data_IF_570547845176
#
_entry.id   IF_570547845176
#
_cell.length_a   1.000
_cell.length_b   1.000
_cell.length_c   1.000
_cell.angle_alpha   90.00
_cell.angle_beta   90.00
_cell.angle_gamma   90.00
#
_symmetry.space_group_name_H-M   'P 1'
#
loop_
_entity.id
_entity.type
_entity.pdbx_description
1 polymer ?
#
# COMPACT_ATOMS: atom_id res chain seq x y z
N UNK A 1 -49.29 20.98 -67.01
CA UNK A 1 -49.86 21.62 -65.90
C UNK A 1 -49.54 20.63 -64.26
N UNK A 2 -48.11 21.15 -63.82
CA UNK A 2 -47.09 20.18 -62.88
C UNK A 2 -48.28 20.66 -61.48
N UNK A 3 -48.66 18.86 -61.04
CA UNK A 3 -49.58 18.81 -59.87
C UNK A 3 -48.10 18.42 -59.14
N UNK A 4 -46.86 19.39 -57.90
CA UNK A 4 -46.68 18.99 -56.90
C UNK A 4 -47.45 18.61 -55.44
N UNK A 5 -47.30 18.01 -55.31
CA UNK A 5 -47.95 16.57 -54.11
C UNK A 5 -47.00 17.03 -52.79
N UNK A 6 -47.25 18.08 -51.52
CA UNK A 6 -46.79 18.23 -50.55
C UNK A 6 -46.98 16.90 -49.85
N UNK A 7 -45.84 15.97 -48.86
CA UNK A 7 -46.33 15.33 -48.06
C UNK A 7 -45.36 15.48 -46.58
N UNK A 8 -46.08 16.00 -45.82
CA UNK A 8 -45.65 16.48 -44.60
C UNK A 8 -45.16 15.28 -43.82
N UNK A 9 -44.04 14.89 -43.29
CA UNK A 9 -43.19 14.12 -42.58
C UNK A 9 -43.76 14.45 -41.02
N UNK A 10 -44.49 13.75 -40.08
CA UNK A 10 -44.93 13.89 -38.82
C UNK A 10 -43.58 12.50 -38.39
N UNK A 11 -42.46 13.71 -37.38
CA UNK A 11 -41.81 13.40 -36.42
C UNK A 11 -42.47 12.76 -35.12
N UNK A 12 -42.30 11.38 -35.39
CA UNK A 12 -43.02 10.67 -33.99
C UNK A 12 -41.10 11.00 -32.92
N UNK A 13 -41.92 11.86 -32.32
CA UNK A 13 -41.18 12.43 -30.41
C UNK A 13 -40.95 11.21 -30.16
N UNK A 14 -40.21 10.19 -29.84
CA UNK A 14 -40.00 9.16 -28.74
C UNK A 14 -39.57 9.57 -27.43
N UNK A 15 -40.80 9.59 -27.20
CA UNK A 15 -40.23 10.03 -25.37
C UNK A 15 -39.72 9.00 -24.07
N UNK A 16 -38.18 8.89 -23.99
CA UNK A 16 -37.56 8.23 -23.86
C UNK A 16 -38.53 7.91 -21.95
N UNK A 17 -38.67 8.08 -21.42
CA UNK A 17 -39.41 7.16 -20.69
C UNK A 17 -37.98 6.75 -19.36
N UNK A 18 -37.44 7.65 -18.69
CA UNK A 18 -36.19 6.99 -17.51
C UNK A 18 -37.38 6.26 -16.37
N UNK A 19 -37.83 5.15 -16.36
CA UNK A 19 -38.36 4.61 -15.06
C UNK A 19 -36.83 4.01 -14.44
N UNK A 20 -37.33 4.82 -13.51
CA UNK A 20 -36.17 4.72 -12.21
C UNK A 20 -36.57 3.53 -11.79
N UNK A 21 -36.14 2.30 -11.35
CA UNK A 21 -36.53 1.07 -10.46
C UNK A 21 -36.66 1.69 -9.35
N UNK A 22 -37.86 1.93 -8.27
CA UNK A 22 -38.13 2.28 -6.86
C UNK A 22 -37.41 0.98 -6.00
N UNK A 23 -35.99 1.19 -5.77
CA UNK A 23 -34.99 0.13 -4.87
C UNK A 23 -35.58 0.06 -3.69
N UNK A 24 -36.54 -0.73 -3.19
CA UNK A 24 -37.18 -0.80 -1.93
C UNK A 24 -35.84 -0.41 -1.02
N UNK A 25 -36.01 0.35 0.48
CA UNK A 25 -35.11 0.68 0.91
C UNK A 25 -34.63 -0.83 2.09
N UNK A 26 -33.47 -0.57 2.21
CA UNK A 26 -32.49 -1.99 2.65
C UNK A 26 -32.57 -1.86 3.83
N UNK A 27 -32.99 -2.96 4.51
CA UNK A 27 -33.60 -3.55 5.70
C UNK A 27 -32.74 -4.52 6.16
N UNK A 28 -31.87 -3.94 7.52
CA UNK A 28 -31.06 -5.22 8.21
C UNK A 28 -31.66 -6.25 8.20
N UNK A 29 -30.63 -7.54 7.98
CA UNK A 29 -31.11 -8.82 8.47
C UNK A 29 -32.15 -9.60 7.15
N UNK A 30 -32.64 -8.63 6.36
CA UNK A 30 -32.96 -9.08 5.32
C UNK A 30 -32.32 -9.94 4.09
N UNK A 31 -33.07 -10.49 3.70
CA UNK A 31 -32.66 -11.80 2.60
C UNK A 31 -32.04 -11.02 1.61
N UNK A 32 -30.69 -11.04 1.09
CA UNK A 32 -29.84 -10.45 -0.25
C UNK A 32 -29.24 -11.49 -1.09
N UNK A 33 -29.36 -11.26 -2.73
CA UNK A 33 -29.16 -12.01 -3.29
C UNK A 33 -28.21 -12.62 -3.45
N UNK A 34 -26.68 -11.59 -3.10
CA UNK A 34 -25.63 -11.92 -3.47
C UNK A 34 -24.31 -12.04 -2.44
N UNK A 35 -23.81 -12.16 -1.74
CA UNK A 35 -22.46 -12.55 -1.12
C UNK A 35 -21.87 -11.33 -1.35
N UNK A 36 -21.74 -10.36 -0.67
CA UNK A 36 -20.37 -8.89 -0.95
C UNK A 36 -21.15 -8.39 -1.68
N UNK A 37 -22.71 -8.26 -2.14
CA UNK A 37 -23.55 -7.13 -2.47
C UNK A 37 -23.37 -5.95 -1.78
N UNK A 38 -23.27 -5.07 -1.91
CA UNK A 38 -23.28 -3.55 -1.65
C UNK A 38 -24.42 -2.83 -2.15
N UNK A 39 -25.22 -2.22 -1.06
CA UNK A 39 -26.57 -1.07 -1.21
C UNK A 39 -26.43 -0.06 -0.50
N UNK A 40 -26.53 1.30 -0.94
CA UNK A 40 -26.48 2.06 0.26
C UNK A 40 -27.89 2.69 0.39
N UNK A 41 -28.51 2.79 1.20
CA UNK A 41 -29.74 3.22 1.85
C UNK A 41 -29.84 4.36 2.84
N UNK A 42 -30.25 5.14 2.80
CA UNK A 42 -30.27 6.67 3.76
C UNK A 42 -28.44 7.15 4.33
N UNK A 43 -28.01 7.01 3.61
CA UNK A 43 -26.57 7.74 3.58
C UNK A 43 -25.75 6.39 4.62
N UNK A 44 -26.15 5.22 4.35
CA UNK A 44 -26.03 3.74 5.25
C UNK A 44 -25.63 2.72 4.15
N UNK A 45 -23.86 2.71 4.31
CA UNK A 45 -23.68 1.51 3.46
C UNK A 45 -24.07 0.15 3.80
N UNK A 46 -24.84 -0.53 3.32
CA UNK A 46 -25.23 -2.61 3.50
C UNK A 46 -24.45 -3.26 3.01
N UNK A 47 -24.25 -4.27 3.45
CA UNK A 47 -23.37 -5.27 2.85
C UNK A 47 -23.93 -6.46 3.02
N UNK A 48 -24.12 -7.32 1.73
CA UNK A 48 -24.72 -8.30 1.85
C UNK A 48 -23.86 -9.72 2.53
N UNK A 49 -23.69 -10.34 3.75
CA UNK A 49 -22.96 -10.88 4.57
C UNK A 49 -23.91 -12.41 4.31
N UNK A 50 -22.72 -13.19 5.07
CA UNK A 50 -23.38 -15.04 5.29
C UNK A 50 -23.59 -14.85 6.79
N UNK A 51 -25.30 -14.97 7.31
CA UNK A 51 -25.59 -15.35 8.24
C UNK A 51 -25.77 -17.00 8.68
N UNK A 52 -25.18 -17.73 9.27
CA UNK A 52 -25.72 -18.87 9.01
C UNK A 52 -26.02 -19.15 7.53
N UNK A 53 -26.92 -19.99 7.37
CA UNK A 53 -27.09 -20.89 6.06
C UNK A 53 -27.68 -19.72 4.89
N UNK A 54 -27.99 -18.45 5.33
CA UNK A 54 -28.46 -17.27 4.46
C UNK A 54 -27.83 -16.43 4.20
N UNK A 55 -28.00 -15.74 3.36
CA UNK A 55 -27.75 -14.41 3.29
C UNK A 55 -28.18 -13.43 3.39
N UNK A 56 -27.40 -12.35 4.12
CA UNK A 56 -28.80 -11.20 4.89
C UNK A 56 -27.73 -10.28 4.61
N UNK A 57 -28.34 -8.56 4.64
CA UNK A 57 -28.00 -7.40 4.39
C UNK A 57 -27.50 -7.25 6.26
N UNK A 58 -26.00 -6.88 6.62
CA UNK A 58 -25.60 -6.50 7.88
C UNK A 58 -26.37 -5.14 8.38
N UNK A 59 -26.14 -4.31 9.30
CA UNK A 59 -26.54 -3.49 10.27
C UNK A 59 -26.29 -2.02 9.20
N UNK A 60 -25.45 -2.32 8.56
CA UNK A 60 -25.12 -1.17 7.49
C UNK A 60 -23.93 0.00 8.61
N UNK A 61 -23.26 0.74 7.55
CA UNK A 61 -22.38 1.62 8.56
C UNK A 61 -22.71 2.88 7.76
N UNK A 62 -22.57 3.94 8.65
CA UNK A 62 -22.98 5.40 7.98
C UNK A 62 -21.81 5.61 7.78
N UNK A 63 -21.40 6.90 6.69
CA UNK A 63 -20.68 6.65 5.49
C UNK A 63 -19.97 8.49 6.02
N UNK A 64 -20.84 9.19 7.42
CA UNK A 64 -20.28 10.40 8.03
C UNK A 64 -19.87 10.03 9.49
N UNK A 65 -18.74 10.99 9.67
CA UNK A 65 -18.38 10.68 11.10
C UNK A 65 -18.97 11.99 11.91
N UNK A 66 -19.46 11.20 12.78
CA UNK A 66 -19.58 11.87 14.23
C UNK A 66 -20.65 11.04 15.07
N UNK A 67 -19.96 10.92 15.87
CA UNK A 67 -19.83 10.25 17.22
C UNK A 67 -21.32 10.70 18.28
N UNK A 68 -21.98 10.40 18.74
CA UNK A 68 -22.92 10.27 19.53
C UNK A 68 -22.56 9.77 20.97
N UNK A 69 -21.91 10.96 21.81
CA UNK A 69 -22.08 10.36 23.28
C UNK A 69 -23.35 10.29 24.25
N UNK A 70 -23.43 9.01 25.23
CA UNK A 70 -24.06 8.87 26.14
C UNK A 70 -24.64 7.94 26.75
N UNK A 71 -25.10 7.61 28.17
CA UNK A 71 -23.92 7.85 29.71
C UNK A 71 -23.79 6.23 30.31
N UNK A 72 -23.25 6.73 31.24
CA UNK A 72 -22.53 5.41 32.28
C UNK A 72 -23.77 4.39 32.86
N UNK A 73 -22.70 3.61 32.47
CA UNK A 73 -23.40 2.32 33.71
C UNK A 73 -22.21 1.64 34.23
N UNK A 74 -22.26 1.13 35.35
CA UNK A 74 -21.04 0.51 36.06
C UNK A 74 -20.84 -0.85 35.74
N UNK A 75 -19.72 -1.43 35.57
CA UNK A 75 -18.79 -2.86 35.78
C UNK A 75 -16.98 -2.56 35.52
N UNK A 76 -16.29 -3.32 36.10
CA UNK A 76 -15.20 -3.34 36.14
C UNK A 76 -14.73 -4.68 35.13
N UNK A 77 -14.56 -4.29 34.45
CA UNK A 77 -13.40 -5.51 33.45
C UNK A 77 -12.33 -5.00 32.17
N UNK A 78 -11.15 -4.94 32.94
CA UNK A 78 -10.49 -4.82 31.84
C UNK A 78 -9.91 -5.50 30.49
N UNK A 79 -10.44 -4.34 29.52
CA UNK A 79 -10.72 -4.26 28.48
C UNK A 79 -10.09 -3.42 27.36
N UNK A 80 -8.97 -3.76 27.36
CA UNK A 80 -8.08 -3.00 26.49
C UNK A 80 -8.63 -2.29 25.27
N UNK A 81 -8.92 -1.10 25.53
CA UNK A 81 -9.50 -0.34 24.23
C UNK A 81 -8.36 -0.45 23.13
N UNK A 82 -8.75 -1.37 21.60
CA UNK A 82 -8.23 -1.25 20.46
C UNK A 82 -7.43 0.34 19.96
N UNK A 83 -6.37 1.04 21.06
CA UNK A 83 -6.02 2.22 20.82
C UNK A 83 -4.92 2.15 19.44
N UNK A 84 -5.50 2.51 18.27
CA UNK A 84 -4.93 2.57 17.21
C UNK A 84 -3.10 3.47 16.97
N UNK A 85 -2.88 3.26 18.17
CA UNK A 85 -0.97 3.61 17.97
C UNK A 85 -0.16 2.22 17.37
N UNK A 86 0.73 2.94 16.70
CA UNK A 86 1.99 2.13 16.09
C UNK A 86 2.49 1.22 17.48
N UNK A 87 2.98 -0.26 16.70
CA UNK A 87 4.04 -0.62 17.20
C UNK A 87 5.17 0.20 17.58
N UNK A 88 6.13 -0.56 18.60
CA UNK A 88 7.03 0.34 19.56
C UNK A 88 8.06 -0.34 19.71
N UNK A 89 8.66 -1.25 18.80
CA UNK A 89 9.45 -0.01 17.73
C UNK A 89 8.52 -0.14 16.42
N UNK A 90 8.42 0.85 15.78
CA UNK A 90 7.73 0.66 14.46
C UNK A 90 7.68 -0.30 13.21
N UNK A 91 8.76 -0.95 13.03
CA UNK A 91 9.14 -1.95 12.50
C UNK A 91 9.89 -3.11 13.09
N UNK A 92 9.82 -4.25 12.74
CA UNK A 92 10.46 -5.67 12.31
C UNK A 92 11.64 -5.53 11.79
N UNK A 93 12.82 -5.61 11.56
CA UNK A 93 13.95 -5.79 10.60
C UNK A 93 13.39 -7.09 9.64
N UNK A 94 13.63 -6.37 8.26
CA UNK A 94 13.01 -7.09 6.97
C UNK A 94 13.82 -8.04 7.05
N UNK A 95 15.50 -8.11 7.33
CA UNK A 95 16.64 -9.37 6.81
C UNK A 95 16.86 -9.42 7.76
N UNK A 96 18.58 -10.10 7.51
CA UNK A 96 19.01 -10.52 8.57
C UNK A 96 20.14 -9.66 8.69
N UNK A 97 20.49 -9.30 9.87
CA UNK A 97 21.82 -7.86 9.67
C UNK A 97 22.83 -8.41 9.58
N UNK A 98 22.92 -9.78 9.78
CA UNK A 98 24.52 -10.42 9.97
C UNK A 98 25.02 -10.79 8.53
N UNK A 99 23.93 -10.39 7.77
CA UNK A 99 24.60 -10.31 6.16
C UNK A 99 24.68 -9.13 6.09
N UNK A 100 24.21 -8.10 6.17
CA UNK A 100 24.39 -6.96 5.86
C UNK A 100 25.46 -6.08 5.94
N UNK A 101 26.33 -5.67 4.57
CA UNK A 101 27.43 -4.85 4.53
C UNK A 101 27.46 -3.38 4.26
N UNK A 102 26.51 -3.31 3.81
CA UNK A 102 25.77 -1.87 3.61
C UNK A 102 24.97 -0.86 3.77
N UNK A 103 24.38 0.24 4.01
CA UNK A 103 23.24 0.63 3.51
C UNK A 103 22.96 1.79 2.67
N UNK A 104 22.07 1.59 1.50
CA UNK A 104 21.50 2.90 1.20
C UNK A 104 20.57 3.84 1.72
N UNK A 105 21.17 4.89 1.90
CA UNK A 105 20.57 6.12 3.06
C UNK A 105 18.85 6.83 2.40
N UNK A 106 17.77 6.69 2.64
CA UNK A 106 16.30 7.24 2.25
C UNK A 106 16.74 8.60 2.18
N UNK A 107 15.62 9.19 0.91
CA UNK A 107 16.28 10.56 0.98
C UNK A 107 17.02 11.10 0.40
N UNK A 108 18.01 10.33 -0.79
CA UNK A 108 18.45 10.73 -1.15
C UNK A 108 18.92 11.10 -2.92
N UNK A 109 19.62 11.95 -3.62
CA UNK A 109 19.38 12.09 -5.15
C UNK A 109 20.49 10.59 -5.72
N UNK A 110 19.85 9.69 -6.52
CA UNK A 110 20.72 8.76 -6.52
C UNK A 110 20.12 8.33 -8.30
N UNK A 111 20.81 8.06 -9.31
CA UNK A 111 21.01 8.31 -10.63
C UNK A 111 20.05 8.80 -11.41
N UNK A 112 20.51 10.28 -10.81
CA UNK A 112 19.21 11.45 -11.48
C UNK A 112 17.95 11.72 -10.99
N UNK A 113 17.72 10.50 -10.14
CA UNK A 113 16.26 10.84 -9.71
C UNK A 113 16.45 10.67 -8.10
N UNK A 114 15.21 11.11 -7.49
CA UNK A 114 14.69 11.34 -6.28
C UNK A 114 14.69 10.31 -5.52
N UNK A 115 15.30 9.35 -4.38
CA UNK A 115 15.14 7.84 -3.85
C UNK A 115 14.64 8.40 -2.13
N UNK A 116 13.03 8.48 -1.99
CA UNK A 116 12.44 8.42 -0.71
C UNK A 116 12.68 7.19 -0.16
N UNK A 117 13.50 6.07 -0.63
CA UNK A 117 13.52 5.01 -0.06
C UNK A 117 15.24 4.62 0.59
N UNK A 118 15.33 3.85 0.84
CA UNK A 118 16.72 3.34 1.12
C UNK A 118 17.10 1.80 0.37
N UNK A 119 17.56 1.13 1.38
CA UNK A 119 18.18 -0.15 1.45
C UNK A 119 19.32 -0.95 1.93
N UNK A 120 19.30 -2.37 2.02
CA UNK A 120 20.26 -3.23 2.30
C UNK A 120 21.19 -3.74 1.69
N UNK A 121 22.41 -3.26 1.52
CA UNK A 121 23.39 -3.93 0.67
C UNK A 121 23.92 -5.61 1.05
N UNK A 122 24.17 -6.13 0.46
CA UNK A 122 25.03 -7.36 0.81
C UNK A 122 26.19 -7.73 -0.42
N UNK A 123 26.77 -6.57 -0.36
CA UNK A 123 28.08 -6.86 -1.12
C UNK A 123 29.18 -7.83 -1.16
N UNK A 124 29.33 -8.75 -0.43
CA UNK A 124 30.23 -9.86 -0.03
C UNK A 124 29.32 -10.62 -0.60
N UNK A 125 27.75 -10.51 -1.49
CA UNK A 125 27.04 -12.19 -0.99
C UNK A 125 27.50 -13.05 -2.85
N UNK A 126 27.65 -13.78 -2.60
CA UNK A 126 27.97 -14.72 -3.63
C UNK A 126 27.04 -15.35 -4.35
N UNK A 127 25.84 -15.30 -3.69
CA UNK A 127 24.53 -15.56 -3.89
C UNK A 127 23.02 -14.80 -3.91
N UNK A 128 21.91 -14.82 -4.92
CA UNK A 128 21.20 -13.88 -3.90
C UNK A 128 20.00 -14.02 -2.75
N UNK A 129 20.72 -15.47 -2.57
CA UNK A 129 19.99 -15.99 -1.33
C UNK A 129 19.97 -14.85 0.33
N UNK A 130 18.66 -13.79 -0.01
CA UNK A 130 18.78 -13.26 1.41
C UNK A 130 16.97 -13.48 1.09
N UNK A 131 16.42 -14.20 2.69
CA UNK A 131 14.96 -14.13 3.30
C UNK A 131 14.74 -12.50 3.14
N UNK A 132 13.90 -11.72 3.00
CA UNK A 132 13.11 -10.79 3.55
C UNK A 132 11.83 -11.00 3.52
N UNK A 133 12.00 -10.43 4.90
CA UNK A 133 10.18 -10.26 5.58
C UNK A 133 9.41 -9.48 6.01
N UNK A 134 8.16 -9.43 5.64
CA UNK A 134 6.94 -8.74 6.60
C UNK A 134 7.42 -7.80 7.82
N UNK A 135 7.73 -6.04 7.73
CA UNK A 135 8.18 -5.59 8.85
C UNK A 135 7.03 -5.38 9.84
N UNK A 136 5.98 -5.40 9.12
CA UNK A 136 4.79 -4.36 9.74
C UNK A 136 3.39 -4.94 9.21
N UNK A 137 2.49 -5.69 10.03
CA UNK A 137 0.92 -6.12 9.34
C UNK A 137 0.76 -4.91 8.55
N UNK A 138 -0.10 -5.35 7.74
CA UNK A 138 -0.63 -4.65 6.41
C UNK A 138 -1.44 -5.62 5.54
N UNK A 139 -1.48 -4.73 4.19
CA UNK A 139 -2.00 -5.22 3.15
C UNK A 139 -1.16 -4.88 1.97
N UNK A 140 -1.35 -5.57 0.91
CA UNK A 140 -0.54 -5.62 -0.35
C UNK A 140 -1.49 -4.46 -0.97
N UNK A 141 -1.01 -3.33 -1.73
CA UNK A 141 -1.87 -2.27 -2.03
C UNK A 141 -1.56 -2.25 -3.57
N UNK A 142 0.01 -2.54 -3.78
CA UNK A 142 0.61 -2.32 -5.19
C UNK A 142 1.46 -3.29 -5.76
N UNK A 143 1.27 -3.11 -6.79
CA UNK A 143 2.54 -4.39 -7.41
C UNK A 143 3.25 -3.87 -8.85
N UNK A 144 4.30 -4.49 -8.86
CA UNK A 144 4.56 -4.79 -10.29
C UNK A 144 5.68 -5.44 -10.66
N UNK A 145 5.77 -6.64 -11.27
CA UNK A 145 7.00 -7.90 -11.74
C UNK A 145 6.92 -7.25 -12.93
N UNK A 146 8.60 -6.44 -12.95
CA UNK A 146 9.21 -5.92 -14.33
C UNK A 146 10.01 -6.60 -14.36
N UNK A 147 10.71 -5.91 -16.08
CA UNK A 147 11.74 -6.27 -16.31
C UNK A 147 13.26 -5.71 -15.86
N UNK A 148 14.46 -6.18 -15.83
CA UNK A 148 15.39 -5.29 -15.47
C UNK A 148 16.56 -5.86 -15.89
N UNK A 149 17.29 -5.58 -16.88
CA UNK A 149 18.39 -6.38 -17.47
C UNK A 149 18.18 -7.55 -17.76
N UNK A 150 17.08 -7.61 -18.40
CA UNK A 150 17.14 -9.37 -18.84
C UNK A 150 15.77 -9.97 -17.59
N UNK A 151 16.09 -9.35 -16.19
CA UNK A 151 15.80 -10.56 -15.47
C UNK A 151 14.44 -10.13 -15.28
N UNK A 152 13.62 -10.74 -14.41
CA UNK A 152 12.36 -10.10 -13.67
C UNK A 152 12.62 -9.78 -12.08
N UNK A 153 12.14 -8.51 -11.59
CA UNK A 153 12.16 -8.35 -10.38
C UNK A 153 10.80 -7.90 -9.95
N UNK A 154 10.33 -7.98 -8.70
CA UNK A 154 9.36 -7.35 -8.14
C UNK A 154 9.21 -6.03 -7.14
N UNK A 155 8.47 -5.48 -7.73
CA UNK A 155 8.55 -4.29 -6.20
C UNK A 155 6.94 -4.88 -5.77
N UNK A 156 7.21 -4.58 -4.41
CA UNK A 156 5.84 -4.47 -3.78
C UNK A 156 5.15 -3.11 -2.45
N UNK A 157 3.94 -2.16 -2.75
CA UNK A 157 3.90 -1.53 -1.73
C UNK A 157 2.74 -2.02 -1.06
N UNK A 158 2.83 -1.72 0.10
CA UNK A 158 1.92 -1.41 1.31
C UNK A 158 1.58 -0.97 1.85
N UNK A 159 -0.27 -0.80 1.95
CA UNK A 159 -0.14 -0.03 3.26
C UNK A 159 -0.40 -0.83 4.40
N UNK A 160 0.96 -0.58 5.59
CA UNK A 160 0.77 -0.76 6.52
C UNK A 160 -0.09 -0.62 7.78
N UNK A 161 -0.08 -0.96 8.86
CA UNK A 161 -0.94 -0.58 9.74
C UNK A 161 -0.97 0.55 10.48
N UNK A 162 -1.32 1.17 11.29
CA UNK A 162 -1.15 2.25 12.07
C UNK A 162 -0.74 3.73 11.20
N UNK A 163 -1.50 3.42 10.16
CA UNK A 163 -1.29 5.10 8.96
C UNK A 163 0.49 4.92 8.23
N UNK A 164 1.25 3.99 8.00
CA UNK A 164 2.12 3.69 7.83
C UNK A 164 2.25 2.83 7.00
N UNK A 165 3.10 3.31 5.87
CA UNK A 165 3.03 2.82 4.58
C UNK A 165 4.61 2.20 4.19
N UNK A 166 5.12 0.85 3.56
CA UNK A 166 6.23 0.70 3.30
C UNK A 166 6.61 0.20 1.84
N UNK A 167 7.78 -0.06 1.27
CA UNK A 167 7.68 -1.11 0.46
C UNK A 167 8.99 -1.49 -0.18
N UNK A 168 9.09 -2.64 -0.74
CA UNK A 168 10.02 -3.37 -0.95
C UNK A 168 10.38 -3.24 -2.67
N UNK A 169 11.80 -3.19 -3.34
CA UNK A 169 11.84 -3.51 -4.51
C UNK A 169 13.32 -4.09 -4.95
N UNK A 170 13.01 -4.56 -6.05
CA UNK A 170 14.34 -5.51 -6.61
C UNK A 170 14.03 -7.10 -5.61
N UNK A 171 12.96 -7.64 -5.78
CA UNK A 171 12.91 -8.56 -5.00
C UNK A 171 13.27 -9.67 -6.22
N UNK A 172 13.99 -11.00 -6.08
CA UNK A 172 14.00 -12.03 -6.86
C UNK A 172 13.07 -13.46 -7.37
N UNK A 173 13.11 -13.94 -6.10
CA UNK A 173 12.28 -15.34 -5.77
C UNK A 173 11.09 -14.52 -4.70
N UNK A 174 9.74 -14.70 -5.16
CA UNK A 174 8.95 -14.66 -3.97
C UNK A 174 8.64 -15.96 -3.50
N UNK A 175 7.87 -15.97 -2.03
CA UNK A 175 7.22 -17.26 -1.68
C UNK A 175 5.35 -17.25 -2.68
N UNK A 176 5.09 -18.33 -2.60
CA UNK A 176 4.03 -18.59 -3.06
C UNK A 176 3.17 -17.93 -3.13
N UNK A 177 2.33 -17.66 -1.85
CA UNK A 177 1.34 -16.41 -1.52
C UNK A 177 1.96 -15.11 -2.09
N UNK A 178 2.97 -14.51 -2.19
CA UNK A 178 3.46 -13.34 -3.01
C UNK A 178 3.50 -13.57 -4.64
N UNK A 179 3.77 -14.57 -4.92
CA UNK A 179 4.22 -14.90 -6.46
C UNK A 179 2.29 -15.01 -7.24
N UNK A 180 1.92 -15.37 -6.19
CA UNK A 180 0.43 -15.65 -6.75
C UNK A 180 -0.97 -14.59 -6.93
N UNK A 181 0.24 -13.22 -5.91
CA UNK A 181 -0.57 -11.91 -6.45
C UNK A 181 0.01 -11.30 -7.53
N UNK A 182 1.43 -11.36 -7.41
CA UNK A 182 1.96 -10.68 -8.90
C UNK A 182 1.22 -11.17 -10.18
N UNK A 183 1.58 -12.88 -10.47
CA UNK A 183 0.93 -13.13 -11.24
C UNK A 183 -0.34 -13.18 -11.92
N UNK A 184 -1.09 -12.69 -11.17
CA UNK A 184 -2.10 -11.83 -11.79
C UNK A 184 -2.01 -10.55 -12.57
N UNK A 185 -0.93 -9.87 -13.20
CA UNK A 185 -0.50 -8.80 -13.44
C UNK A 185 0.29 -8.86 -14.92
N UNK A 186 0.65 -8.27 -15.63
CA UNK A 186 1.60 -8.15 -16.34
C UNK A 186 2.95 -7.57 -16.55
N UNK A 187 4.38 -8.64 -17.29
CA UNK A 187 5.32 -7.92 -17.19
C UNK A 187 5.38 -6.08 -17.70
N UNK A 188 5.94 -5.67 -16.96
CA UNK A 188 6.06 -4.21 -17.13
C UNK A 188 7.84 -4.09 -17.77
N UNK A 189 8.15 -3.02 -18.61
CA UNK A 189 9.40 -2.37 -18.94
C UNK A 189 9.92 -1.24 -17.75
N UNK A 190 8.88 -1.23 -16.94
CA UNK A 190 8.89 0.21 -16.23
C UNK A 190 8.09 -0.26 -14.44
N UNK A 191 8.38 0.15 -13.52
CA UNK A 191 8.50 0.33 -12.22
C UNK A 191 7.09 0.51 -12.12
N UNK A 192 6.23 1.27 -12.59
CA UNK A 192 4.82 1.90 -12.22
C UNK A 192 4.18 0.29 -11.73
N UNK A 193 3.68 0.58 -10.92
CA UNK A 193 2.80 0.13 -9.89
C UNK A 193 1.12 -0.37 -9.74
N UNK A 194 0.51 -1.42 -10.33
CA UNK A 194 -0.92 -1.63 -10.39
C UNK A 194 -1.82 -1.76 -9.19
N UNK A 195 -2.72 -1.41 -8.88
CA UNK A 195 -3.56 -1.08 -7.71
C UNK A 195 -3.90 -3.00 -7.77
N UNK A 196 -3.48 -3.33 -6.37
CA UNK A 196 -4.23 -5.00 -5.95
C UNK A 196 -5.39 -4.98 -5.63
N UNK A 197 -6.39 -5.31 -5.93
CA UNK A 197 -8.25 -4.93 -5.60
C UNK A 197 -8.20 -6.32 -5.64
N UNK A 198 -8.70 -7.19 -4.96
CA UNK A 198 -9.14 -6.40 -3.05
C UNK A 198 -7.57 -6.97 -2.88
N UNK A 199 -6.99 -5.90 -1.57
CA UNK A 199 -5.93 -5.74 -1.29
C UNK A 199 -5.31 -6.84 -0.14
N UNK A 200 -4.39 -7.32 0.01
CA UNK A 200 -4.31 -9.14 0.00
C UNK A 200 -3.49 -8.91 1.52
N UNK A 201 -4.05 -9.22 3.00
CA UNK A 201 -3.60 -9.46 4.17
C UNK A 201 -1.89 -9.44 4.03
N UNK A 202 -1.27 -8.95 4.99
CA UNK A 202 0.16 -9.40 5.45
C UNK A 202 0.30 -9.14 6.94
N UNK A 203 1.11 -10.05 7.45
CA UNK A 203 1.55 -10.11 8.95
C UNK A 203 3.13 -10.03 9.29
N UNK A 204 3.76 -9.66 10.29
CA UNK A 204 5.06 -9.69 10.41
C UNK A 204 5.60 -10.69 10.73
N UNK A 205 6.62 -10.92 9.88
CA UNK A 205 7.08 -12.08 9.80
C UNK A 205 7.23 -13.04 8.94
N UNK A 206 6.27 -13.00 8.07
CA UNK A 206 5.63 -13.68 6.51
C UNK A 206 7.10 -13.38 5.98
N UNK A 207 7.63 -14.07 4.95
CA UNK A 207 8.63 -14.52 4.34
C UNK A 207 8.01 -13.98 3.11
N UNK A 208 8.52 -12.81 2.37
CA UNK A 208 8.02 -12.09 0.79
C UNK A 208 8.63 -12.92 -0.12
N UNK A 209 10.36 -13.12 0.16
CA UNK A 209 10.98 -13.00 -0.66
C UNK A 209 12.22 -14.12 -0.09
N UNK A 210 12.87 -15.18 -0.76
CA UNK A 210 13.81 -15.86 -0.53
C UNK A 210 15.02 -15.48 -1.52
N UNK A 211 15.03 -14.75 -2.57
CA UNK A 211 16.37 -14.01 -3.06
C UNK A 211 16.27 -12.72 -3.50
N UNK A 212 17.17 -11.88 -3.48
CA UNK A 212 17.25 -10.42 -4.14
C UNK A 212 18.24 -10.22 -4.47
N UNK A 213 17.54 -8.58 -5.63
CA UNK A 213 18.86 -7.90 -6.62
C UNK A 213 19.04 -9.05 -7.55
N UNK A 214 20.37 -8.75 -8.21
CA UNK A 214 21.19 -9.80 -9.25
C UNK A 214 22.22 -10.20 -8.66
N UNK A 215 22.84 -11.14 -9.31
CA UNK A 215 23.60 -11.83 -8.89
C UNK A 215 25.44 -11.26 -8.78
N UNK A 216 25.33 -10.21 -9.25
CA UNK A 216 26.08 -8.88 -9.49
C UNK A 216 26.02 -8.02 -8.54
N UNK A 217 25.11 -7.77 -7.76
CA UNK A 217 24.39 -6.46 -7.29
C UNK A 217 22.95 -7.22 -6.38
N UNK A 218 23.82 -8.20 -5.17
CA UNK A 218 22.43 -7.95 -3.94
C UNK A 218 22.28 -6.87 -3.60
N UNK A 219 21.24 -6.27 -3.25
CA UNK A 219 20.71 -5.63 -2.84
C UNK A 219 19.20 -6.00 -2.67
N UNK A 220 18.44 -5.23 -1.36
CA UNK A 220 17.07 -5.15 -1.36
C UNK A 220 16.40 -3.27 -1.56
N UNK A 221 15.85 -2.74 -2.22
CA UNK A 221 15.13 -1.63 -1.66
C UNK A 221 14.17 -1.70 -0.83
N UNK A 222 14.44 -0.74 0.27
CA UNK A 222 13.54 -0.70 1.54
C UNK A 222 13.05 0.72 1.83
N UNK A 223 11.82 1.10 1.44
CA UNK A 223 11.24 2.33 1.97
C UNK A 223 10.22 2.28 2.88
N UNK A 224 10.05 3.29 3.86
CA UNK A 224 9.14 3.44 4.48
C UNK A 224 8.70 4.77 4.46
N UNK A 225 7.35 5.01 4.67
CA UNK A 225 6.61 6.30 4.74
C UNK A 225 5.59 6.49 5.99
N UNK A 226 5.24 7.82 6.60
CA UNK A 226 4.29 7.98 7.84
C UNK A 226 3.57 8.99 7.39
N UNK A 227 2.26 7.98 6.48
CA UNK A 227 1.09 8.87 5.97
C UNK A 227 0.48 9.71 6.71
N UNK A 228 0.97 9.81 8.03
CA UNK A 228 0.43 10.65 9.25
C UNK A 228 0.95 12.04 9.12
N UNK A 229 2.12 12.27 9.06
CA UNK A 229 3.17 13.24 9.00
C UNK A 229 4.27 13.73 8.24
N UNK A 230 4.01 14.67 7.67
CA UNK A 230 5.24 15.16 6.44
C UNK A 230 6.30 15.05 7.29
N UNK A 231 7.86 14.52 6.21
CA UNK A 231 9.00 14.62 7.00
C UNK A 231 9.51 16.01 7.30
N UNK A 232 10.37 16.48 7.44
CA UNK A 232 11.48 17.61 7.66
C UNK A 232 11.68 18.02 6.68
N UNK A 233 12.23 17.56 5.36
CA UNK A 233 12.70 18.38 4.24
C UNK A 233 11.21 18.96 3.65
N UNK A 234 10.19 18.14 3.15
CA UNK A 234 9.31 18.40 2.79
C UNK A 234 8.50 19.76 3.33
N UNK A 235 8.71 20.46 4.24
CA UNK A 235 8.41 21.58 4.84
C UNK A 235 8.81 22.94 4.30
N UNK A 236 10.01 22.51 4.26
CA UNK A 236 10.94 23.47 2.85
C UNK A 236 10.02 23.85 1.86
N UNK A 237 9.48 25.00 0.88
CA UNK A 237 8.23 25.23 0.34
C UNK A 237 9.78 24.97 -1.39
N UNK A 238 10.91 25.10 -1.19
CA UNK A 238 11.73 24.82 -2.61
C UNK A 238 12.14 23.22 -2.56
N UNK A 239 12.30 22.58 -1.93
CA UNK A 239 12.34 21.09 -1.87
C UNK A 239 10.77 20.77 -2.09
N UNK A 240 9.86 21.10 -1.29
CA UNK A 240 8.58 20.56 -2.21
C UNK A 240 8.09 20.71 -3.18
N UNK A 241 8.57 21.92 -4.26
CA UNK A 241 8.36 22.12 -5.40
C UNK A 241 9.12 21.25 -6.29
N UNK A 242 10.51 20.91 -6.23
CA UNK A 242 11.17 20.05 -6.67
C UNK A 242 11.05 18.63 -7.06
N UNK A 243 10.30 18.03 -5.75
CA UNK A 243 9.74 16.63 -5.41
C UNK A 243 8.29 16.56 -5.41
N UNK A 244 7.39 16.97 -6.45
CA UNK A 244 6.36 17.66 -6.76
C UNK A 244 5.91 16.26 -7.32
N UNK A 245 6.42 15.64 -8.23
CA UNK A 245 6.01 14.76 -9.40
C UNK A 245 6.12 13.21 -8.01
N UNK A 246 6.15 13.24 -7.64
CA UNK A 246 6.02 11.88 -6.25
C UNK A 246 5.84 12.40 -4.90
N UNK A 247 3.90 12.61 -4.73
CA UNK A 247 3.97 12.73 -3.06
C UNK A 247 3.78 11.94 -2.12
N UNK A 248 4.64 10.73 -1.83
CA UNK A 248 5.19 9.76 -1.07
C UNK A 248 6.55 10.46 -0.68
N UNK A 249 7.15 11.30 -1.53
CA UNK A 249 8.28 11.18 -1.20
C UNK A 249 8.57 12.71 0.00
N UNK A 250 7.61 13.27 0.09
CA UNK A 250 7.09 14.50 1.34
C UNK A 250 6.88 13.21 2.78
N UNK A 251 6.55 12.31 2.78
CA UNK A 251 6.29 11.08 3.46
C UNK A 251 7.01 10.39 3.92
N UNK A 252 8.64 9.97 3.70
CA UNK A 252 9.30 9.21 3.80
C UNK A 252 10.36 9.50 5.05
N UNK A 253 10.35 8.37 5.96
CA UNK A 253 10.85 8.59 7.22
C UNK A 253 12.52 7.76 7.18
N UNK A 254 12.98 8.69 8.09
CA UNK A 254 14.52 7.40 8.39
C UNK A 254 14.14 6.06 9.85
N UNK A 255 13.59 5.40 8.25
CA UNK A 255 13.34 3.98 8.67
C UNK A 255 14.56 3.30 9.45
N UNK A 256 15.96 3.71 9.26
CA UNK A 256 16.94 3.21 10.29
C UNK A 256 16.80 3.25 12.00
N UNK A 257 15.91 4.80 12.26
CA UNK A 257 15.40 5.16 13.36
C UNK A 257 14.13 4.48 14.23
N UNK A 258 13.27 3.36 12.72
CA UNK A 258 12.03 2.89 12.98
C UNK A 258 12.47 1.53 13.17
N UNK A 259 13.90 1.04 13.63
CA UNK A 259 14.20 -0.40 14.13
C UNK A 259 14.18 -0.58 15.11
N UNK A 260 14.16 -2.30 15.92
CA UNK A 260 14.71 -2.36 16.87
C UNK A 260 15.98 -1.62 17.38
N UNK A 261 15.87 -0.96 18.98
CA UNK A 261 17.02 -0.39 19.11
C UNK A 261 18.17 -1.32 18.67
N UNK A 262 18.69 -2.31 19.03
CA UNK A 262 20.16 -2.92 18.70
C UNK A 262 20.22 -2.84 16.98
N UNK A 263 19.20 -3.11 16.26
CA UNK A 263 19.23 -3.66 14.86
C UNK A 263 19.61 -1.54 14.33
N UNK A 264 19.09 -1.05 15.24
CA UNK A 264 19.16 1.26 14.25
C UNK A 264 20.56 0.78 14.61
N UNK A 265 21.29 0.49 16.09
CA UNK A 265 22.59 1.25 16.72
C UNK A 265 23.32 0.40 14.90
N UNK A 266 23.03 -1.01 14.91
CA UNK A 266 23.80 -1.80 13.92
C UNK A 266 24.06 -1.25 12.73
N UNK A 267 22.36 -1.00 12.15
CA UNK A 267 22.52 -0.44 10.64
C UNK A 267 23.09 1.04 10.12
N UNK A 268 23.06 1.85 11.96
CA UNK A 268 24.04 3.09 11.43
C UNK A 268 25.67 3.30 11.29
N UNK A 269 26.15 1.73 11.94
CA UNK A 269 27.60 1.64 12.21
C UNK A 269 27.70 0.76 10.57
N UNK A 270 26.93 0.78 9.72
CA UNK A 270 27.45 -0.14 8.66
C UNK A 270 28.05 1.06 7.42
N UNK A 271 29.09 0.92 6.52
CA UNK A 271 28.95 1.91 5.40
C UNK A 271 28.02 2.62 4.31
N UNK A 272 27.85 3.74 3.80
CA UNK A 272 26.75 3.85 2.86
C UNK A 272 27.20 2.76 1.83
N UNK A 273 26.35 2.57 1.16
CA UNK A 273 26.56 2.25 -0.15
C UNK A 273 26.56 2.88 -1.26
N UNK A 274 26.17 3.78 -1.36
CA UNK A 274 26.41 5.28 -2.24
C UNK A 274 27.75 6.39 -2.10
N UNK A 275 28.80 5.61 -2.98
CA UNK A 275 29.88 5.84 -2.47
C UNK A 275 30.14 7.64 -2.68
N UNK A 276 28.72 8.22 -3.13
CA UNK A 276 28.93 9.29 -4.04
C UNK A 276 28.06 10.65 -2.78
N UNK A 277 26.76 10.08 -1.99
CA UNK A 277 26.50 10.95 -1.48
C UNK A 277 26.70 10.64 -0.15
N UNK A 278 26.99 9.17 0.32
CA UNK A 278 28.07 8.71 1.64
C UNK A 278 26.36 8.64 1.99
N UNK A 279 26.04 9.07 3.52
CA UNK A 279 24.90 8.95 4.70
C UNK A 279 24.20 10.07 4.49
N UNK A 280 24.49 11.54 3.63
CA UNK A 280 23.99 12.31 3.31
C UNK A 280 22.64 11.93 3.15
N UNK A 281 21.84 12.49 3.75
CA UNK A 281 20.12 12.53 3.34
C UNK A 281 19.35 13.59 3.86
N UNK A 282 18.25 14.29 3.24
CA UNK A 282 17.54 15.17 3.85
C UNK A 282 16.48 14.89 4.45
N UNK A 283 16.00 13.62 5.51
CA UNK A 283 15.69 13.55 6.31
C UNK A 283 16.12 12.47 7.31
N UNK A 284 16.99 11.64 6.75
CA UNK A 284 17.77 10.42 8.21
C UNK A 284 19.13 10.98 8.28
N UNK A 285 18.95 11.84 9.61
CA UNK A 285 19.99 12.24 10.05
C UNK A 285 20.31 11.73 11.29
#
# INVERSE_FOLDING_TARGET
MKRVSATIVIGCLVLSLNLSTATAAVKPGTTCKKLGQISTSAEIKYTCIKSGKKLVWNKGVGTKGSSPTSPASSSPNAGATPSSSCPTPLLQTPVDLSKVTSILYPGQERGGNYKAHGGFGFDNATDNLVTVKIPLNGKITRVVRYREMGEIQYLFEFDGNCGVSFRFDHLRKLTPKFEAVVNAFPIKEDTRTDPVSPPVAVTVGEVIATEVGFLNNVSVDFGVYDMRQKNEASKDPAWASAHSQYPADSYGICWLNSLPQADSLAVKLLPSRDGKNGQTSDYCK
#
